data_IF_427874122275
#
_entry.id   IF_427874122275
#
_cell.length_a   1.000
_cell.length_b   1.000
_cell.length_c   1.000
_cell.angle_alpha   90.00
_cell.angle_beta   90.00
_cell.angle_gamma   90.00
#
_symmetry.space_group_name_H-M   'P 1'
#
loop_
_entity.id
_entity.type
_entity.pdbx_description
1 polymer ?
#
# COMPACT_ATOMS: atom_id res chain seq x y z
N UNK A 1 -54.16 -36.07 28.09
CA UNK A 1 -53.93 -35.01 26.90
C UNK A 1 -52.58 -34.29 27.07
N UNK A 2 -52.10 -34.23 25.80
CA UNK A 2 -50.78 -33.76 25.09
C UNK A 2 -49.95 -32.44 26.14
N UNK A 3 -48.71 -32.99 26.49
CA UNK A 3 -47.20 -32.31 26.78
C UNK A 3 -46.86 -31.53 25.80
N UNK A 4 -47.34 -30.37 25.56
CA UNK A 4 -46.67 -28.98 24.61
C UNK A 4 -45.37 -29.05 24.86
N UNK A 5 -44.41 -29.48 24.23
CA UNK A 5 -42.93 -29.19 24.42
C UNK A 5 -42.66 -27.92 23.62
N UNK A 6 -42.46 -27.04 23.83
CA UNK A 6 -41.96 -25.80 22.87
C UNK A 6 -40.53 -25.55 22.82
N UNK A 7 -40.25 -25.98 21.73
CA UNK A 7 -38.68 -26.09 21.35
C UNK A 7 -38.75 -24.14 20.97
N UNK A 8 -38.03 -23.60 21.49
CA UNK A 8 -37.48 -22.20 21.18
C UNK A 8 -36.38 -22.81 20.16
N UNK A 9 -36.53 -22.48 19.53
CA UNK A 9 -35.58 -22.42 18.17
C UNK A 9 -34.64 -20.89 18.02
N UNK A 10 -33.45 -21.29 18.90
CA UNK A 10 -32.43 -19.77 19.01
C UNK A 10 -32.20 -19.94 17.75
N UNK A 11 -32.57 -19.02 16.43
CA UNK A 11 -32.10 -18.28 15.68
C UNK A 11 -31.04 -17.42 16.24
N UNK A 12 -29.42 -18.62 16.03
CA UNK A 12 -28.41 -17.77 15.92
C UNK A 12 -27.87 -16.84 14.72
N UNK A 13 -28.04 -15.73 14.91
CA UNK A 13 -27.96 -14.49 13.76
C UNK A 13 -26.24 -14.10 13.83
N UNK A 14 -25.43 -15.39 12.68
CA UNK A 14 -24.33 -14.71 12.60
C UNK A 14 -24.33 -13.40 12.11
N UNK A 15 -23.73 -12.80 13.18
CA UNK A 15 -23.05 -11.49 12.38
C UNK A 15 -21.99 -12.05 11.86
N UNK A 16 -21.80 -11.73 10.27
CA UNK A 16 -20.92 -11.37 9.43
C UNK A 16 -20.10 -10.15 9.38
N UNK A 17 -19.22 -10.34 10.35
CA UNK A 17 -18.22 -8.99 10.56
C UNK A 17 -16.97 -9.88 9.12
N UNK A 18 -17.61 -8.83 7.91
CA UNK A 18 -17.13 -8.75 6.93
C UNK A 18 -15.85 -7.59 7.52
N UNK A 19 -14.76 -8.67 7.35
CA UNK A 19 -13.47 -7.90 7.26
C UNK A 19 -13.32 -6.97 5.79
N UNK A 20 -13.71 -5.53 6.10
CA UNK A 20 -13.55 -4.34 5.51
C UNK A 20 -11.87 -4.62 4.60
N UNK A 21 -11.49 -4.38 3.76
CA UNK A 21 -10.27 -4.17 3.18
C UNK A 21 -10.29 -2.95 3.27
N UNK A 22 -8.84 -2.63 4.19
CA UNK A 22 -8.52 -1.07 4.25
C UNK A 22 -8.42 -0.60 2.97
N UNK A 23 -8.96 0.60 2.90
CA UNK A 23 -9.05 1.67 2.16
C UNK A 23 -7.47 2.30 1.70
N UNK A 24 -7.13 1.96 0.69
CA UNK A 24 -5.72 2.73 0.15
C UNK A 24 -5.81 4.08 0.17
N UNK A 25 -5.15 4.94 0.70
CA UNK A 25 -5.06 5.91 0.82
C UNK A 25 -4.67 6.81 -0.65
N UNK A 26 -3.62 6.06 -1.37
CA UNK A 26 -2.86 6.94 -2.34
C UNK A 26 -3.39 6.97 -3.73
N UNK A 27 -3.81 8.33 -4.16
CA UNK A 27 -4.38 8.13 -5.60
C UNK A 27 -3.56 7.51 -6.40
N UNK A 28 -3.84 7.19 -7.37
CA UNK A 28 -3.95 6.50 -8.48
C UNK A 28 -2.31 5.87 -8.51
N UNK A 29 -2.27 4.71 -7.88
CA UNK A 29 -1.17 3.65 -6.26
C UNK A 29 -0.45 2.86 -7.88
N UNK A 30 -0.99 2.26 -8.97
CA UNK A 30 -1.02 1.51 -10.03
C UNK A 30 -0.73 1.97 -11.59
N UNK A 31 -0.77 3.85 -11.05
CA UNK A 31 -0.78 4.28 -12.59
C UNK A 31 -1.44 4.12 -13.50
N UNK A 32 -2.45 3.11 -13.28
CA UNK A 32 -3.83 2.85 -14.49
C UNK A 32 -4.66 4.54 -14.76
N UNK A 33 -4.13 4.82 -14.25
CA UNK A 33 -5.31 6.44 -14.17
C UNK A 33 -5.06 7.65 -15.13
N UNK A 34 -3.87 7.33 -16.15
CA UNK A 34 -3.54 7.81 -17.57
C UNK A 34 -3.62 6.73 -18.48
N UNK A 35 -3.87 6.61 -19.70
CA UNK A 35 -3.81 6.04 -20.90
C UNK A 35 -2.68 6.20 -21.77
N UNK A 36 -1.99 5.39 -21.93
CA UNK A 36 -0.33 5.32 -22.00
C UNK A 36 -0.65 3.68 -23.08
N UNK A 37 0.29 3.85 -23.96
CA UNK A 37 0.62 2.86 -24.85
C UNK A 37 1.95 2.38 -25.31
N UNK A 38 3.18 3.36 -24.79
CA UNK A 38 4.34 2.43 -24.66
C UNK A 38 4.95 3.44 -23.50
N UNK A 39 5.74 4.59 -23.70
CA UNK A 39 6.16 5.18 -22.85
C UNK A 39 6.10 7.03 -23.30
N UNK A 40 5.89 7.69 -21.81
CA UNK A 40 6.11 8.99 -22.20
C UNK A 40 6.63 9.26 -20.71
N UNK A 41 7.22 11.08 -20.73
CA UNK A 41 7.59 11.85 -19.35
C UNK A 41 6.71 12.54 -19.14
N UNK A 42 6.44 12.85 -17.82
CA UNK A 42 5.42 13.95 -17.59
C UNK A 42 6.25 14.48 -16.40
N UNK A 43 5.53 15.88 -16.02
CA UNK A 43 5.58 16.27 -15.09
C UNK A 43 4.58 16.01 -13.78
N UNK A 44 3.82 15.95 -13.85
CA UNK A 44 2.46 15.00 -12.62
C UNK A 44 1.67 14.06 -13.50
N UNK A 45 1.12 13.02 -12.63
CA UNK A 45 0.24 12.12 -13.20
C UNK A 45 -0.65 12.25 -11.82
N UNK A 46 -1.87 11.39 -12.05
CA UNK A 46 -3.35 11.57 -11.17
C UNK A 46 -2.34 11.18 -10.04
N UNK A 47 -2.74 12.39 -8.46
CA UNK A 47 -2.07 12.03 -7.78
C UNK A 47 -0.94 12.04 -7.27
N UNK A 48 0.24 12.49 -8.46
CA UNK A 48 1.47 12.76 -8.59
C UNK A 48 2.04 13.79 -9.05
N UNK A 49 3.48 14.34 -8.37
CA UNK A 49 4.44 15.20 -8.95
C UNK A 49 5.50 14.37 -9.31
N UNK A 50 5.83 14.72 -10.83
CA UNK A 50 7.57 14.40 -10.97
C UNK A 50 8.56 15.17 -10.29
N UNK A 51 9.64 14.95 -10.26
CA UNK A 51 10.51 15.61 -9.44
C UNK A 51 11.89 15.34 -10.14
N UNK A 52 12.25 16.00 -11.03
CA UNK A 52 11.70 16.98 -11.55
C UNK A 52 10.41 16.78 -12.72
N UNK A 53 10.60 15.17 -13.36
CA UNK A 53 9.42 14.58 -13.71
C UNK A 53 9.42 12.88 -13.75
N UNK A 54 8.74 11.74 -14.08
CA UNK A 54 8.36 10.78 -14.11
C UNK A 54 8.39 10.08 -15.63
N UNK A 55 8.95 9.21 -15.70
CA UNK A 55 8.52 8.39 -16.54
C UNK A 55 7.41 7.11 -16.61
N UNK A 56 6.10 7.33 -17.57
CA UNK A 56 4.89 6.58 -17.22
C UNK A 56 5.12 5.28 -18.10
N UNK A 57 5.42 4.06 -18.05
CA UNK A 57 5.66 3.11 -19.05
C UNK A 57 4.38 1.77 -18.91
N UNK A 58 3.96 1.75 -20.36
CA UNK A 58 2.88 0.79 -20.45
C UNK A 58 3.95 -0.82 -21.24
N UNK A 59 4.08 -1.32 -19.97
CA UNK A 59 4.40 -2.85 -20.39
C UNK A 59 5.56 -2.94 -21.68
N UNK A 60 6.57 -1.74 -21.29
CA UNK A 60 7.71 -1.69 -21.72
C UNK A 60 9.14 -1.46 -21.01
N UNK A 61 10.02 -1.92 -21.55
CA UNK A 61 11.45 -2.57 -20.82
C UNK A 61 11.37 -2.92 -19.82
N UNK A 62 10.47 -3.76 -19.59
CA UNK A 62 9.46 -4.40 -18.58
C UNK A 62 7.87 -4.86 -18.58
N UNK A 63 7.52 -5.56 -17.84
CA UNK A 63 5.87 -5.67 -17.95
C UNK A 63 5.62 -4.90 -16.65
N UNK A 64 4.36 -4.81 -16.05
CA UNK A 64 3.78 -2.91 -15.12
C UNK A 64 3.54 -4.77 -13.75
N UNK A 65 3.52 -4.41 -12.54
CA UNK A 65 3.17 -5.35 -11.50
C UNK A 65 1.67 -5.86 -10.80
N UNK A 66 0.61 -4.45 -11.53
CA UNK A 66 -0.58 -4.20 -11.55
C UNK A 66 -0.89 -3.65 -12.70
N UNK A 67 -1.92 -4.27 -13.62
CA UNK A 67 -2.45 -3.19 -14.70
C UNK A 67 -1.39 -3.65 -15.48
N UNK A 68 -1.28 -2.35 -16.82
CA UNK A 68 -0.85 -1.97 -17.66
C UNK A 68 0.53 -1.51 -17.51
N UNK A 69 0.26 -0.36 -16.65
CA UNK A 69 1.36 1.27 -16.67
C UNK A 69 2.19 1.06 -14.69
N UNK A 70 3.27 1.32 -15.11
CA UNK A 70 4.15 1.17 -14.07
C UNK A 70 5.03 2.66 -14.25
N UNK A 71 5.75 2.93 -13.53
CA UNK A 71 6.67 4.46 -13.30
C UNK A 71 7.96 3.96 -13.43
N UNK A 72 8.95 4.78 -13.96
CA UNK A 72 10.38 4.84 -13.71
C UNK A 72 10.98 5.99 -13.13
N UNK A 73 12.49 6.01 -12.50
CA UNK A 73 12.52 7.07 -11.57
C UNK A 73 14.00 7.78 -12.37
N UNK A 74 14.28 7.78 -13.21
CA UNK A 74 16.02 7.95 -13.86
C UNK A 74 15.62 8.05 -15.48
N UNK A 75 14.94 9.23 -15.44
CA UNK A 75 14.47 9.49 -16.86
C UNK A 75 15.24 9.73 -17.76
N UNK A 76 15.65 11.42 -17.86
CA UNK A 76 17.28 11.46 -18.65
C UNK A 76 18.08 11.88 -17.51
N UNK A 77 18.21 11.87 -16.35
CA UNK A 77 18.61 11.98 -15.15
C UNK A 77 17.76 11.14 -13.94
N UNK A 78 18.24 10.87 -12.89
CA UNK A 78 17.90 10.46 -11.28
C UNK A 78 16.39 11.40 -11.00
N UNK A 79 15.51 10.92 -11.09
CA UNK A 79 14.13 11.45 -10.50
C UNK A 79 13.65 11.07 -9.67
N UNK A 80 12.21 11.51 -9.27
CA UNK A 80 11.52 10.46 -8.09
C UNK A 80 10.10 11.14 -8.12
N UNK A 81 9.07 11.33 -7.53
CA UNK A 81 7.49 11.13 -7.78
C UNK A 81 7.25 11.17 -6.27
N UNK A 82 6.21 11.93 -6.21
CA UNK A 82 5.68 12.64 -4.74
C UNK A 82 4.09 13.30 -4.72
N UNK A 83 3.61 12.34 -3.96
CA UNK A 83 2.07 12.50 -3.29
C UNK A 83 1.89 12.80 -1.89
N UNK A 84 1.26 13.66 -1.63
CA UNK A 84 0.77 14.03 0.19
C UNK A 84 -0.59 13.39 0.64
N UNK A 85 -0.10 12.46 1.26
CA UNK A 85 -0.76 11.76 2.00
C UNK A 85 -1.93 12.11 3.18
N UNK A 86 -3.04 12.08 2.98
CA UNK A 86 -3.59 12.86 4.20
C UNK A 86 -4.37 11.52 4.98
N UNK A 87 -3.28 11.61 6.19
CA UNK A 87 -3.20 10.06 7.95
C UNK A 87 -2.95 11.06 8.83
N UNK A 88 -3.34 10.40 9.89
CA UNK A 88 -2.69 10.44 11.16
C UNK A 88 -2.09 8.97 11.49
N UNK A 89 -1.61 8.88 12.70
CA UNK A 89 -0.70 7.99 13.42
C UNK A 89 0.14 7.11 12.79
N UNK A 90 -0.51 5.45 13.03
CA UNK A 90 0.14 4.27 12.52
C UNK A 90 -0.75 4.24 11.24
N UNK A 91 0.55 4.29 10.18
CA UNK A 91 0.13 3.50 8.29
C UNK A 91 0.92 2.12 8.09
N UNK A 92 0.31 1.41 7.01
CA UNK A 92 1.20 0.68 6.56
C UNK A 92 1.63 1.00 4.90
N UNK A 93 2.37 1.45 4.76
CA UNK A 93 3.21 1.99 3.42
C UNK A 93 3.46 0.07 2.99
N UNK A 94 3.24 0.11 1.73
CA UNK A 94 4.01 -1.24 0.57
C UNK A 94 4.15 -0.39 -0.54
N UNK A 95 5.02 -1.11 -1.50
CA UNK A 95 4.95 -0.69 -2.96
C UNK A 95 5.34 -2.25 -3.23
N UNK A 96 5.51 -1.60 -4.51
CA UNK A 96 6.16 -3.05 -5.70
C UNK A 96 7.69 -2.53 -6.59
N UNK A 97 8.42 -2.99 -6.35
CA UNK A 97 9.78 -2.31 -7.08
C UNK A 97 10.78 -3.26 -7.72
N UNK A 98 11.25 -3.12 -8.69
CA UNK A 98 12.32 -3.97 -9.43
C UNK A 98 13.62 -3.12 -10.36
N UNK A 99 14.67 -3.31 -10.28
CA UNK A 99 15.59 -3.09 -11.00
C UNK A 99 15.09 -2.92 -12.76
N UNK A 100 15.36 -2.38 -13.66
CA UNK A 100 14.69 -2.55 -15.05
C UNK A 100 16.05 -3.35 -15.48
N UNK A 101 15.11 -4.17 -16.41
CA UNK A 101 15.70 -4.86 -16.99
C UNK A 101 16.94 -4.57 -17.67
N UNK A 102 18.17 -5.58 -17.76
CA UNK A 102 19.71 -5.44 -18.24
C UNK A 102 20.04 -4.45 -17.60
N UNK A 103 19.92 -4.06 -16.69
CA UNK A 103 20.64 -2.97 -15.85
C UNK A 103 21.64 -3.54 -14.81
N UNK A 104 22.87 -2.71 -14.12
CA UNK A 104 23.88 -3.69 -13.51
C UNK A 104 23.27 -2.43 -12.05
N UNK A 105 23.98 -3.30 -10.55
CA UNK A 105 23.53 -3.29 -9.22
C UNK A 105 23.52 -1.65 -8.91
N UNK A 106 24.67 -0.89 -10.14
CA UNK A 106 24.65 0.84 -9.42
C UNK A 106 23.85 1.44 -9.75
N UNK A 107 22.52 0.93 -10.32
CA UNK A 107 21.69 2.04 -11.38
C UNK A 107 20.55 1.96 -10.64
N UNK A 108 19.88 1.02 -10.14
CA UNK A 108 18.47 1.39 -9.78
C UNK A 108 18.33 1.58 -7.90
N UNK A 109 19.29 2.36 -7.54
CA UNK A 109 18.89 2.42 -5.61
C UNK A 109 17.56 3.43 -5.99
N UNK A 110 17.09 3.00 -4.54
CA UNK A 110 15.71 3.72 -4.23
C UNK A 110 15.99 4.28 -2.79
N UNK A 111 15.44 5.77 -2.98
CA UNK A 111 15.33 6.28 -1.56
C UNK A 111 13.63 6.57 -1.09
N UNK A 112 13.32 6.28 -0.12
CA UNK A 112 11.79 7.21 -0.24
C UNK A 112 11.91 6.92 1.01
N UNK A 113 10.98 8.71 1.54
CA UNK A 113 10.94 8.98 2.18
C UNK A 113 9.24 9.08 2.36
N UNK A 114 8.56 9.03 4.16
CA UNK A 114 7.11 9.58 4.06
C UNK A 114 7.14 10.47 5.29
N UNK A 115 7.06 11.81 5.49
CA UNK A 115 6.56 12.81 6.34
C UNK A 115 8.36 13.18 6.52
N UNK A 116 8.59 13.32 7.79
CA UNK A 116 9.67 13.33 8.96
C UNK A 116 9.93 12.33 9.45
N UNK A 117 9.32 11.08 9.50
CA UNK A 117 9.28 9.62 10.35
C UNK A 117 10.10 9.23 9.73
N UNK A 118 9.88 8.50 8.48
CA UNK A 118 10.47 7.84 7.54
C UNK A 118 11.72 8.35 6.40
N UNK A 119 12.56 7.77 6.36
CA UNK A 119 13.68 8.44 5.10
C UNK A 119 14.88 7.67 5.30
N UNK A 120 15.08 6.82 4.30
CA UNK A 120 16.34 5.68 4.20
C UNK A 120 15.69 5.17 2.47
N UNK A 121 17.22 4.94 2.49
CA UNK A 121 17.35 4.01 0.95
C UNK A 121 17.02 2.33 1.22
N UNK A 122 15.92 2.30 0.71
CA UNK A 122 15.36 0.73 0.82
C UNK A 122 16.31 0.02 -0.28
N UNK A 123 16.60 0.43 -1.39
CA UNK A 123 17.35 -0.77 -2.08
C UNK A 123 18.71 -0.05 -2.51
N UNK A 124 19.93 -0.76 -2.05
CA UNK A 124 20.98 0.02 -2.44
C UNK A 124 22.16 -1.22 -2.94
N UNK A 125 22.52 -1.34 -4.53
CA UNK A 125 23.09 -1.98 -5.18
C UNK A 125 21.93 -3.02 -5.79
N UNK A 126 21.06 -2.15 -6.23
CA UNK A 126 20.06 -3.35 -7.07
C UNK A 126 20.25 -3.51 -8.62
N UNK A 127 20.88 -4.68 -9.06
CA UNK A 127 20.53 -4.55 -10.74
C UNK A 127 20.06 -5.78 -10.94
N UNK A 128 19.55 -5.75 -12.54
CA UNK A 128 18.45 -7.08 -12.55
C UNK A 128 19.61 -7.50 -14.32
N UNK A 129 20.19 -8.69 -14.52
CA UNK A 129 20.66 -8.57 -15.61
C UNK A 129 19.41 -9.85 -16.25
N UNK A 130 18.74 -9.75 -15.95
CA UNK A 130 17.56 -10.67 -16.96
C UNK A 130 16.80 -10.05 -17.85
N UNK A 131 15.99 -9.91 -18.40
CA UNK A 131 15.22 -9.52 -19.81
C UNK A 131 14.05 -9.07 -19.51
N UNK A 132 13.59 -9.56 -17.89
CA UNK A 132 12.20 -9.10 -17.00
C UNK A 132 12.45 -8.52 -16.24
N UNK A 133 11.20 -7.93 -15.53
CA UNK A 133 11.05 -7.12 -14.45
C UNK A 133 11.03 -8.77 -13.53
N UNK A 134 12.13 -8.23 -11.87
CA UNK A 134 11.53 -8.87 -10.60
C UNK A 134 11.25 -8.37 -9.73
N UNK A 135 9.85 -8.37 -9.84
CA UNK A 135 9.39 -7.45 -8.88
C UNK A 135 9.03 -8.03 -7.50
N UNK A 136 10.01 -7.11 -6.42
CA UNK A 136 9.63 -7.22 -5.09
C UNK A 136 8.89 -6.21 -4.23
N UNK A 137 8.31 -6.81 -3.43
CA UNK A 137 7.08 -6.55 -2.52
C UNK A 137 7.78 -5.70 -1.01
N UNK A 138 7.53 -4.29 -1.36
CA UNK A 138 8.02 -3.76 0.40
C UNK A 138 6.86 -3.28 1.22
N UNK A 139 7.10 -3.71 2.87
CA UNK A 139 6.32 -3.15 3.09
C UNK A 139 6.88 -2.45 4.90
N UNK A 140 6.12 -1.30 5.19
CA UNK A 140 7.05 -0.96 6.27
C UNK A 140 5.34 -0.03 7.01
N UNK A 141 5.49 -0.23 8.75
CA UNK A 141 4.51 0.30 9.57
C UNK A 141 5.23 2.05 9.49
N UNK A 142 4.86 2.98 9.17
CA UNK A 142 5.11 4.32 9.92
C UNK A 142 4.14 5.23 10.23
N UNK A 143 4.75 6.06 11.35
CA UNK A 143 4.03 6.67 12.76
C UNK A 143 4.28 8.46 11.68
N UNK A 144 2.77 8.75 11.14
CA UNK A 144 2.97 10.17 10.68
C UNK A 144 2.71 11.26 12.07
N UNK A 145 2.20 10.42 13.08
CA UNK A 145 1.74 11.37 14.15
C UNK A 145 0.26 12.17 14.13
N UNK A 146 0.56 13.42 14.37
CA UNK A 146 -0.29 14.29 14.17
C UNK A 146 -0.79 15.03 13.32
N UNK A 147 -0.02 15.47 12.05
CA UNK A 147 -0.18 16.37 11.43
C UNK A 147 -1.30 16.51 10.30
N UNK A 148 -1.91 15.01 10.39
CA UNK A 148 -3.09 15.33 9.41
C UNK A 148 -2.66 14.73 8.00
N UNK A 149 -1.56 15.18 7.43
CA UNK A 149 -0.63 15.02 6.41
C UNK A 149 0.90 14.91 6.09
N UNK A 150 0.95 13.98 5.07
CA UNK A 150 2.34 13.22 5.21
C UNK A 150 2.83 13.50 3.48
N UNK A 151 4.06 13.88 3.43
CA UNK A 151 4.44 13.80 1.46
C UNK A 151 4.95 12.31 1.73
N UNK A 152 4.64 11.16 1.26
CA UNK A 152 5.08 10.32 0.57
C UNK A 152 6.30 10.74 -0.73
N UNK A 153 7.56 10.10 -0.79
CA UNK A 153 8.05 10.55 -2.24
C UNK A 153 9.35 9.37 -2.21
N UNK A 154 9.43 8.89 -3.60
CA UNK A 154 10.34 8.37 -4.16
C UNK A 154 11.59 8.73 -5.01
N UNK A 155 12.46 8.37 -4.55
CA UNK A 155 13.99 9.01 -5.61
C UNK A 155 14.66 7.79 -5.90
N UNK A 156 15.44 7.84 -7.14
CA UNK A 156 16.19 6.87 -7.47
C UNK A 156 17.68 7.99 -7.25
N UNK A 157 18.31 7.13 -6.51
CA UNK A 157 19.85 7.58 -6.12
C UNK A 157 21.09 6.47 -6.64
N UNK A 158 20.66 5.72 -7.86
CA UNK A 158 21.71 5.26 -8.73
C UNK A 158 22.53 6.21 -9.59
N UNK A 159 23.21 5.37 -10.54
CA UNK A 159 23.81 5.80 -12.09
C UNK A 159 22.71 7.06 -12.30
N UNK A 160 23.13 7.87 -12.83
CA UNK A 160 22.37 9.13 -13.60
C UNK A 160 22.49 9.07 -14.87
N UNK A 161 21.78 7.64 -15.90
CA UNK A 161 22.40 7.08 -16.98
C UNK A 161 21.16 7.07 -17.74
N UNK A 162 19.72 7.53 -17.55
CA UNK A 162 18.38 7.19 -18.21
C UNK A 162 17.95 6.02 -18.45
N UNK A 163 18.15 5.14 -17.11
CA UNK A 163 17.79 3.51 -16.94
C UNK A 163 17.76 3.62 -15.51
N UNK A 164 16.37 4.00 -14.86
CA UNK A 164 15.49 3.71 -13.80
C UNK A 164 15.01 2.71 -13.80
N UNK A 165 15.03 2.34 -11.93
CA UNK A 165 14.16 1.07 -11.67
C UNK A 165 13.05 1.52 -11.69
N UNK A 166 12.06 0.62 -11.43
CA UNK A 166 10.46 0.37 -11.56
C UNK A 166 9.54 0.45 -10.63
N UNK A 167 9.00 1.28 -10.26
CA UNK A 167 7.58 1.34 -9.26
C UNK A 167 6.26 1.22 -9.45
N UNK A 168 5.42 0.36 -8.94
CA UNK A 168 3.69 -0.06 -9.00
C UNK A 168 3.02 -0.03 -7.71
N UNK A 169 2.03 -0.57 -7.94
CA UNK A 169 1.05 -0.61 -6.94
C UNK A 169 1.11 -0.25 -5.53
N UNK A 170 1.50 1.05 -5.46
CA UNK A 170 1.59 1.95 -4.18
C UNK A 170 0.59 1.97 -3.51
N UNK A 171 0.53 1.41 -1.88
CA UNK A 171 -0.84 1.37 -0.93
C UNK A 171 -0.15 1.77 0.20
N UNK A 172 -1.43 2.96 0.90
CA UNK A 172 -1.06 3.50 2.72
C UNK A 172 -2.59 2.94 2.60
N UNK A 173 -2.14 2.25 3.91
CA UNK A 173 -3.44 2.26 4.23
C UNK A 173 -3.60 2.32 6.29
N UNK A 174 -4.07 3.09 6.71
CA UNK A 174 -4.80 3.08 7.97
C UNK A 174 -4.30 1.87 9.06
N UNK A 175 -3.22 1.68 9.87
CA UNK A 175 -3.34 0.79 10.92
C UNK A 175 -4.63 1.06 12.27
N UNK A 176 -5.22 0.03 12.56
CA UNK A 176 -6.26 0.26 13.32
C UNK A 176 -5.71 0.29 14.68
N UNK A 177 -5.85 1.35 15.63
CA UNK A 177 -5.30 1.86 17.06
C UNK A 177 -5.71 0.43 17.80
N UNK A 178 -4.34 0.29 18.54
CA UNK A 178 -4.67 -1.03 19.86
C UNK A 178 -5.88 -0.76 20.39
N UNK A 179 -6.49 0.57 20.49
CA UNK A 179 -7.62 0.83 21.36
C UNK A 179 -8.66 0.32 20.77
N UNK A 180 -9.11 -0.20 19.25
CA UNK A 180 -10.27 -0.35 18.73
C UNK A 180 -10.02 -1.66 18.86
N UNK A 181 -8.87 -2.69 19.04
CA UNK A 181 -9.31 -4.36 19.61
C UNK A 181 -9.21 -4.29 20.94
N UNK A 182 -8.45 -3.67 21.79
CA UNK A 182 -9.66 -3.71 23.27
C UNK A 182 -11.16 -3.57 23.15
N UNK A 183 -11.58 -2.21 22.61
CA UNK A 183 -12.56 -2.32 22.59
C UNK A 183 -13.95 -3.23 22.37
N UNK A 184 -13.09 -3.50 21.06
CA UNK A 184 -13.75 -4.81 20.15
C UNK A 184 -13.78 -6.43 21.32
N UNK A 185 -12.77 -6.57 22.19
CA UNK A 185 -12.62 -7.56 22.85
C UNK A 185 -13.22 -7.46 24.12
N UNK A 186 -13.77 -5.94 24.72
CA UNK A 186 -14.23 -5.50 25.68
C UNK A 186 -15.95 -5.49 25.42
N UNK A 187 -15.97 -5.12 24.12
CA UNK A 187 -17.61 -5.46 23.54
C UNK A 187 -17.97 -7.00 23.42
N UNK A 188 -17.09 -8.13 22.78
CA UNK A 188 -17.05 -9.08 22.58
C UNK A 188 -16.96 -10.11 24.52
N UNK A 189 -16.34 -9.59 25.39
CA UNK A 189 -16.37 -9.73 26.56
C UNK A 189 -17.78 -9.75 27.38
N UNK A 190 -18.31 -8.49 27.07
CA UNK A 190 -20.03 -8.39 27.38
C UNK A 190 -20.86 -8.98 27.12
N UNK A 191 -20.55 -9.26 25.22
CA UNK A 191 -21.56 -10.44 24.52
C UNK A 191 -21.80 -11.54 25.41
N UNK A 192 -20.27 -11.88 25.79
CA UNK A 192 -20.31 -13.18 26.09
C UNK A 192 -20.95 -13.11 27.69
N UNK A 193 -20.52 -12.57 28.22
CA UNK A 193 -21.36 -12.42 29.81
C UNK A 193 -23.30 -12.29 29.84
N UNK A 194 -23.27 -11.47 28.57
CA UNK A 194 -25.03 -11.80 28.95
C UNK A 194 -25.53 -12.79 28.05
N UNK A 195 -25.06 -13.65 27.35
CA UNK A 195 -25.13 -14.65 26.79
C UNK A 195 -24.84 -16.24 27.86
N UNK A 196 -24.28 -16.01 28.65
CA UNK A 196 -23.82 -17.48 29.78
C UNK A 196 -25.10 -17.05 30.86
N UNK A 197 -25.82 -15.52 31.02
CA UNK A 197 -26.59 -14.94 31.68
C UNK A 197 -27.83 -15.68 31.37
N UNK A 198 -28.30 -15.49 30.57
CA UNK A 198 -29.17 -16.26 29.45
C UNK A 198 -29.83 -17.48 29.49
N UNK A 199 -28.62 -18.27 29.40
CA UNK A 199 -28.89 -19.71 29.27
C UNK A 199 -28.68 -20.29 31.04
N UNK A 200 -28.28 -19.31 32.00
CA UNK A 200 -28.45 -20.09 33.28
C UNK A 200 -30.01 -19.39 33.13
N UNK A 201 -30.67 -18.52 33.25
CA UNK A 201 -32.47 -18.17 33.43
C UNK A 201 -32.66 -19.09 32.88
N UNK A 202 -32.54 -19.93 31.34
CA UNK A 202 -33.05 -20.70 31.03
C UNK A 202 -33.00 -22.32 31.32
N UNK A 203 -32.70 -22.79 32.02
CA UNK A 203 -32.12 -23.64 32.85
C UNK A 203 -32.87 -24.18 34.21
#
# INVERSE_FOLDING_TARGET
>A
MKSMKSIALAMLSTLALGANAATNLVTNGSFEQTAQTNWNTYTSLPGWTGQPNVELRNNVSGTAQDGLNFVELDTNANSGITQTITATGLVELSFWYSARPGTSSSTNDLQVSFGNSFQTTVLQGVGNSTSTHNWQHFTQIVNLGNSGSAVLAFYARGASDSLGGSLDNISVTSVPEPETYAMLLAGLGVMGTIARRRKQKAA
#
